data_IF_858209091965
#
_entry.id   IF_858209091965
#
_cell.length_a   1.000
_cell.length_b   1.000
_cell.length_c   1.000
_cell.angle_alpha   90.00
_cell.angle_beta   90.00
_cell.angle_gamma   90.00
#
_symmetry.space_group_name_H-M   'P 1'
#
loop_
_entity.id
_entity.type
_entity.pdbx_description
1 polymer ?
#
# COMPACT_ATOMS: atom_id res chain seq x y z
N UNK A 1 -27.02 -15.93 -16.92
CA UNK A 1 -26.93 -14.74 -16.41
C UNK A 1 -25.35 -14.36 -16.77
N UNK A 2 -25.00 -13.26 -17.86
CA UNK A 2 -24.15 -12.76 -18.18
C UNK A 2 -23.24 -12.43 -17.31
N UNK A 3 -21.96 -12.77 -17.36
CA UNK A 3 -21.08 -12.53 -15.82
C UNK A 3 -20.79 -10.76 -15.99
N UNK A 4 -21.18 -9.96 -15.00
CA UNK A 4 -20.43 -8.72 -15.08
C UNK A 4 -19.28 -8.28 -15.48
N UNK A 5 -19.16 -7.70 -16.76
CA UNK A 5 -17.56 -7.33 -16.76
C UNK A 5 -16.77 -6.52 -15.77
N UNK A 6 -15.90 -7.11 -15.27
CA UNK A 6 -14.95 -6.10 -14.28
C UNK A 6 -13.96 -5.18 -14.85
N UNK A 7 -14.78 -4.07 -14.90
CA UNK A 7 -12.77 -3.08 -15.51
C UNK A 7 -12.17 -2.03 -14.66
N UNK A 8 -11.43 -2.45 -14.61
CA UNK A 8 -10.05 -1.75 -13.38
C UNK A 8 -9.11 -0.67 -14.03
N UNK A 9 -9.20 0.10 -13.70
CA UNK A 9 -9.08 1.73 -13.30
C UNK A 9 -7.04 1.64 -13.33
N UNK A 10 -6.60 1.92 -14.64
CA UNK A 10 -5.22 2.35 -14.96
C UNK A 10 -4.91 3.71 -14.76
N UNK A 11 -4.16 4.29 -14.36
CA UNK A 11 -3.91 5.97 -14.18
C UNK A 11 -3.42 6.57 -15.56
N UNK A 12 -4.04 7.26 -16.59
CA UNK A 12 -3.24 7.25 -17.60
C UNK A 12 -1.65 8.41 -17.45
N UNK A 13 -1.40 8.42 -16.57
CA UNK A 13 -0.32 9.24 -16.50
C UNK A 13 0.74 7.93 -16.53
N UNK A 14 0.23 6.55 -15.80
CA UNK A 14 1.87 5.42 -15.60
C UNK A 14 1.44 4.75 -16.70
N UNK A 15 0.91 5.04 -18.33
CA UNK A 15 1.29 4.11 -19.52
C UNK A 15 2.15 5.16 -20.17
N UNK A 16 3.05 4.42 -20.41
CA UNK A 16 4.22 4.97 -21.66
C UNK A 16 3.80 4.58 -22.89
N UNK A 17 3.10 5.20 -23.75
CA UNK A 17 1.90 4.76 -24.97
C UNK A 17 2.91 4.14 -26.30
N UNK A 18 4.34 4.01 -25.76
CA UNK A 18 5.40 3.69 -27.10
C UNK A 18 5.63 1.80 -26.57
N UNK A 19 5.32 1.93 -25.70
CA UNK A 19 5.53 0.31 -24.83
C UNK A 19 4.65 -0.06 -24.19
N UNK A 20 3.35 0.45 -23.96
CA UNK A 20 1.93 0.03 -23.65
C UNK A 20 1.48 -1.45 -24.10
N UNK A 21 1.33 -2.46 -23.49
CA UNK A 21 0.93 -3.53 -24.14
C UNK A 21 -0.68 -3.27 -24.99
N UNK A 22 -0.65 -4.38 -25.67
CA UNK A 22 -1.66 -4.53 -26.76
C UNK A 22 -3.12 -5.17 -25.93
N UNK A 23 -3.52 -4.26 -25.14
CA UNK A 23 -4.63 -4.53 -24.72
C UNK A 23 -5.97 -3.90 -25.26
N UNK A 24 -7.19 -3.92 -25.04
CA UNK A 24 -8.44 -3.17 -24.77
C UNK A 24 -8.38 -1.95 -24.26
N UNK A 25 -8.65 -0.70 -24.13
CA UNK A 25 -8.69 0.09 -23.17
C UNK A 25 -10.11 0.60 -23.05
N UNK A 26 -10.44 0.79 -22.23
CA UNK A 26 -11.94 1.96 -21.70
C UNK A 26 -11.95 2.93 -21.95
N UNK A 27 -12.40 3.72 -21.89
CA UNK A 27 -12.79 4.82 -20.37
C UNK A 27 -14.67 4.97 -20.08
N UNK A 28 -14.62 5.27 -19.16
CA UNK A 28 -15.76 5.98 -18.52
C UNK A 28 -16.64 7.12 -18.89
N UNK A 29 -18.18 6.78 -18.82
CA UNK A 29 -18.66 7.93 -19.67
C UNK A 29 -20.35 8.05 -19.13
N UNK A 30 -21.08 9.04 -18.63
CA UNK A 30 -21.96 8.55 -17.84
C UNK A 30 -22.47 7.31 -17.41
N UNK A 31 -21.73 6.82 -16.34
CA UNK A 31 -21.78 5.64 -15.97
C UNK A 31 -21.42 4.34 -16.65
N UNK A 32 -20.65 4.71 -17.93
CA UNK A 32 -20.72 3.40 -17.99
C UNK A 32 -19.28 3.05 -18.89
N UNK A 33 -18.69 2.08 -19.18
CA UNK A 33 -17.57 1.74 -19.70
C UNK A 33 -17.67 1.49 -21.43
N UNK A 34 -17.53 2.60 -22.00
CA UNK A 34 -16.91 3.00 -23.47
C UNK A 34 -15.49 2.19 -24.08
N UNK A 35 -15.47 1.77 -24.97
CA UNK A 35 -14.34 0.59 -25.85
C UNK A 35 -13.61 2.23 -26.67
N UNK A 36 -12.53 2.26 -26.30
CA UNK A 36 -12.03 3.96 -26.60
C UNK A 36 -10.44 2.80 -27.83
N UNK A 37 -9.48 2.03 -27.21
CA UNK A 37 -9.10 1.41 -28.26
C UNK A 37 -9.19 -0.17 -28.35
N UNK A 38 -9.01 -1.02 -29.25
CA UNK A 38 -9.41 -2.36 -29.53
C UNK A 38 -7.86 -2.83 -28.90
N UNK A 39 -7.80 -4.64 -29.10
CA UNK A 39 -6.69 -5.11 -29.29
C UNK A 39 -5.78 -4.94 -29.81
N UNK A 40 -6.35 -5.19 -31.35
CA UNK A 40 -5.00 -4.54 -32.23
C UNK A 40 -5.23 -3.49 -32.99
N UNK A 41 -5.34 -2.62 -31.88
CA UNK A 41 -4.24 -1.00 -32.29
C UNK A 41 -3.38 -0.93 -30.65
N UNK A 42 -2.23 -0.51 -31.36
CA UNK A 42 -1.29 0.43 -30.25
C UNK A 42 -1.82 2.04 -29.70
N UNK A 43 -1.67 1.97 -28.55
CA UNK A 43 -1.65 2.83 -27.44
C UNK A 43 -0.91 4.28 -28.18
N UNK A 44 -0.38 5.25 -28.50
CA UNK A 44 0.08 5.95 -29.12
C UNK A 44 0.06 7.31 -28.42
N UNK A 45 1.26 8.18 -28.54
CA UNK A 45 1.63 9.47 -27.87
C UNK A 45 0.29 10.12 -27.92
N UNK A 46 -0.07 10.72 -29.25
CA UNK A 46 -1.33 11.22 -29.34
C UNK A 46 -2.53 10.70 -28.49
N UNK A 47 -2.70 9.22 -28.21
CA UNK A 47 -4.19 8.98 -27.94
C UNK A 47 -3.74 9.28 -26.45
N UNK A 48 -2.88 9.41 -25.71
CA UNK A 48 -2.44 9.90 -24.63
C UNK A 48 -2.49 11.59 -24.36
N UNK A 49 -2.35 12.26 -25.30
CA UNK A 49 -2.26 14.17 -25.56
C UNK A 49 -3.93 13.84 -25.38
N UNK A 50 -4.52 13.07 -26.15
CA UNK A 50 -5.98 14.09 -26.65
C UNK A 50 -6.91 13.49 -24.88
N UNK A 51 -6.68 12.38 -24.43
CA UNK A 51 -7.38 12.07 -23.65
C UNK A 51 -6.94 12.79 -22.02
N UNK A 52 -5.86 13.62 -21.44
CA UNK A 52 -5.03 13.94 -21.06
C UNK A 52 -5.54 15.38 -20.66
N UNK A 53 -5.44 16.11 -22.79
CA UNK A 53 -6.31 17.28 -22.95
C UNK A 53 -8.14 17.27 -22.60
N UNK A 54 -8.59 15.96 -22.42
CA UNK A 54 -9.96 15.95 -22.12
C UNK A 54 -10.13 15.57 -20.36
N UNK A 55 -8.92 15.79 -19.73
CA UNK A 55 -9.17 16.04 -18.10
C UNK A 55 -9.35 13.99 -17.99
N UNK A 56 -9.14 13.41 -18.77
CA UNK A 56 -9.16 11.65 -18.40
C UNK A 56 -7.73 11.63 -17.85
N UNK A 57 -8.36 11.17 -16.44
CA UNK A 57 -7.28 10.76 -15.40
C UNK A 57 -6.74 9.09 -15.21
N UNK A 58 -7.62 8.78 -15.86
CA UNK A 58 -8.23 6.82 -15.34
C UNK A 58 -8.57 6.27 -16.66
N UNK A 59 -7.85 5.42 -17.53
CA UNK A 59 -8.56 4.60 -18.50
C UNK A 59 -8.33 3.36 -17.79
N UNK A 60 -9.74 2.59 -18.50
CA UNK A 60 -10.07 1.10 -17.18
C UNK A 60 -9.62 -0.28 -18.54
N UNK A 61 -9.48 -1.17 -17.75
CA UNK A 61 -9.02 -2.47 -18.58
C UNK A 61 -10.06 -3.38 -17.78
N UNK A 62 -10.15 -4.69 -18.99
CA UNK A 62 -11.29 -5.68 -18.47
C UNK A 62 -9.79 -6.43 -17.34
N UNK A 63 -11.07 -7.69 -16.54
CA UNK A 63 -9.97 -8.41 -15.51
C UNK A 63 -9.19 -9.43 -16.41
N UNK A 64 -9.65 -9.82 -17.70
CA UNK A 64 -9.32 -10.51 -18.17
C UNK A 64 -7.49 -10.37 -18.59
N UNK A 65 -7.54 -8.98 -19.14
CA UNK A 65 -6.32 -8.14 -19.44
C UNK A 65 -5.47 -7.57 -18.45
N UNK A 66 -5.67 -8.06 -17.03
CA UNK A 66 -5.00 -7.54 -16.31
C UNK A 66 -3.32 -8.31 -15.87
N UNK A 67 -3.25 -9.41 -15.96
CA UNK A 67 -2.14 -10.22 -15.81
C UNK A 67 -0.81 -9.69 -16.62
N UNK A 68 -1.36 -9.32 -17.73
CA UNK A 68 -0.33 -8.40 -18.96
C UNK A 68 -0.25 -7.28 -18.76
N UNK A 69 -1.37 -6.54 -18.18
CA UNK A 69 -1.06 -4.92 -17.52
C UNK A 69 0.30 -4.87 -16.51
N UNK A 70 -0.53 -5.81 -15.18
CA UNK A 70 0.37 -6.05 -13.88
C UNK A 70 2.11 -6.39 -14.67
N UNK A 71 2.34 -7.17 -15.18
CA UNK A 71 3.48 -7.97 -15.66
C UNK A 71 4.26 -7.03 -16.33
N UNK A 72 3.24 -6.18 -17.42
CA UNK A 72 4.16 -4.94 -18.14
C UNK A 72 4.69 -3.82 -17.12
N UNK A 73 4.15 -3.57 -15.98
CA UNK A 73 4.46 -2.22 -15.04
C UNK A 73 4.83 -2.30 -14.49
N UNK A 74 5.12 -3.95 -13.90
CA UNK A 74 5.99 -4.31 -12.89
C UNK A 74 7.84 -4.57 -13.23
N UNK A 75 7.68 -5.28 -14.98
CA UNK A 75 9.00 -4.90 -15.93
C UNK A 75 9.20 -4.15 -15.93
N UNK A 76 8.25 -3.28 -16.47
CA UNK A 76 9.10 -1.71 -16.60
C UNK A 76 9.08 -0.33 -15.60
N UNK A 77 8.86 -0.76 -14.39
CA UNK A 77 9.13 0.25 -13.05
C UNK A 77 10.57 0.33 -12.99
N UNK A 78 11.50 -0.20 -12.89
CA UNK A 78 12.23 0.29 -12.50
C UNK A 78 13.53 1.24 -13.52
N UNK A 79 12.60 0.99 -14.55
CA UNK A 79 13.60 1.74 -15.55
C UNK A 79 12.27 3.25 -15.61
N UNK A 80 11.22 3.22 -15.63
CA UNK A 80 10.60 4.20 -15.51
C UNK A 80 11.26 5.49 -14.07
N UNK A 81 11.30 4.45 -13.19
CA UNK A 81 11.52 5.04 -11.92
C UNK A 81 13.08 5.97 -12.00
N UNK A 82 13.85 5.07 -12.38
CA UNK A 82 15.11 5.74 -13.11
C UNK A 82 15.67 6.42 -14.22
N UNK A 83 14.85 6.33 -14.95
CA UNK A 83 14.47 7.70 -15.80
C UNK A 83 13.99 9.17 -15.59
N UNK A 84 14.52 10.14 -16.68
CA UNK A 84 13.90 11.57 -16.22
C UNK A 84 12.41 11.94 -17.10
N UNK A 85 12.43 10.53 -17.66
CA UNK A 85 11.02 10.65 -18.81
C UNK A 85 9.80 11.29 -17.74
N UNK A 86 9.75 10.85 -16.48
CA UNK A 86 8.30 10.85 -15.39
C UNK A 86 8.81 11.80 -14.38
N UNK A 87 7.88 12.49 -14.42
CA UNK A 87 8.09 13.60 -13.07
C UNK A 87 7.58 12.89 -11.60
N UNK A 88 8.03 12.95 -10.74
CA UNK A 88 7.65 12.78 -9.40
C UNK A 88 6.35 12.40 -8.86
N UNK A 89 5.36 12.95 -9.76
CA UNK A 89 3.80 12.82 -9.34
C UNK A 89 3.34 11.31 -10.38
N UNK A 90 4.31 10.89 -11.47
CA UNK A 90 4.02 10.21 -12.41
C UNK A 90 4.44 8.53 -12.11
N UNK A 91 5.86 9.14 -11.45
CA UNK A 91 6.48 8.40 -10.49
C UNK A 91 6.03 7.53 -9.32
N UNK A 92 5.04 8.63 -9.08
CA UNK A 92 4.25 8.07 -7.35
C UNK A 92 2.69 7.32 -8.00
N UNK A 93 2.52 7.73 -9.04
CA UNK A 93 1.03 6.97 -8.92
C UNK A 93 1.52 5.86 -9.91
N UNK A 94 2.97 5.93 -10.61
CA UNK A 94 3.22 4.14 -11.15
C UNK A 94 3.31 3.19 -9.99
N UNK A 95 4.09 3.87 -8.65
CA UNK A 95 4.08 3.02 -7.74
C UNK A 95 3.10 2.77 -6.75
N UNK A 96 2.21 3.36 -6.98
CA UNK A 96 1.13 3.33 -6.48
C UNK A 96 -0.23 2.03 -7.40
N UNK A 97 -0.13 2.32 -8.35
CA UNK A 97 -0.57 0.99 -9.36
C UNK A 97 0.01 -0.14 -9.21
N UNK A 98 1.01 -0.32 -9.23
CA UNK A 98 1.93 -1.37 -9.48
C UNK A 98 1.59 -2.08 -7.88
N UNK A 99 1.39 -1.52 -6.32
CA UNK A 99 1.43 -1.77 -5.28
C UNK A 99 -0.13 -2.10 -5.28
N UNK A 100 -0.75 -1.80 -5.94
CA UNK A 100 -2.33 -1.88 -5.59
C UNK A 100 -2.48 -3.16 -6.61
N UNK A 101 -1.97 -3.57 -7.73
CA UNK A 101 -1.96 -4.63 -8.95
C UNK A 101 -0.91 -6.25 -7.87
N UNK A 102 -0.17 -5.44 -7.53
CA UNK A 102 0.41 -6.66 -6.49
C UNK A 102 -0.53 -7.06 -5.54
N UNK A 103 -0.92 -6.19 -4.50
CA UNK A 103 -1.59 -6.46 -3.13
C UNK A 103 -2.77 -7.17 -3.57
N UNK A 104 -4.04 -6.36 -4.26
CA UNK A 104 -5.21 -7.36 -4.86
C UNK A 104 -4.62 -8.52 -5.27
N UNK A 105 -3.78 -8.91 -6.39
CA UNK A 105 -3.10 -10.29 -6.75
C UNK A 105 -3.14 -11.23 -5.81
N UNK A 106 -2.23 -10.76 -4.84
CA UNK A 106 -2.18 -11.79 -3.91
C UNK A 106 -3.15 -12.12 -2.66
N UNK A 107 -3.97 -10.94 -2.54
CA UNK A 107 -5.50 -11.35 -1.79
C UNK A 107 -6.18 -12.23 -2.54
N UNK A 108 -6.52 -12.22 -3.73
CA UNK A 108 -7.06 -12.92 -4.34
C UNK A 108 -6.80 -14.05 -4.86
N UNK A 109 -5.28 -14.54 -4.77
CA UNK A 109 -4.82 -15.71 -5.11
C UNK A 109 -3.53 -16.08 -4.40
N UNK A 110 -3.84 -16.60 -2.98
CA UNK A 110 -2.71 -16.43 -1.94
C UNK A 110 -1.59 -17.26 -2.34
N UNK A 111 -1.76 -18.25 -3.21
CA UNK A 111 -0.75 -18.82 -3.91
C UNK A 111 0.08 -18.37 -4.63
N UNK A 112 0.05 -17.30 -5.12
CA UNK A 112 1.38 -15.91 -5.65
C UNK A 112 2.20 -15.40 -4.66
N UNK A 113 1.72 -15.49 -3.63
CA UNK A 113 2.43 -15.60 -1.93
C UNK A 113 4.26 -15.97 -2.29
N UNK A 114 4.24 -17.04 -3.31
CA UNK A 114 5.41 -17.75 -3.05
C UNK A 114 6.58 -16.90 -3.98
N UNK A 115 5.98 -16.06 -4.53
CA UNK A 115 7.01 -14.85 -5.68
C UNK A 115 7.46 -14.44 -5.11
N UNK A 116 8.40 -14.86 -4.15
CA UNK A 116 9.36 -14.01 -3.24
C UNK A 116 10.22 -12.61 -4.35
N UNK A 117 10.64 -12.86 -5.58
CA UNK A 117 11.43 -11.98 -6.33
C UNK A 117 10.65 -10.96 -6.43
N UNK A 118 8.91 -11.07 -6.95
CA UNK A 118 7.92 -9.70 -7.40
C UNK A 118 8.05 -9.06 -6.16
N UNK A 119 8.19 -9.68 -4.69
CA UNK A 119 7.64 -8.84 -3.74
C UNK A 119 9.22 -7.80 -3.62
N UNK A 120 10.14 -8.51 -3.72
CA UNK A 120 11.22 -7.77 -3.72
C UNK A 120 11.77 -6.94 -4.89
N UNK A 121 11.05 -7.00 -5.86
CA UNK A 121 11.05 -6.08 -6.56
C UNK A 121 9.88 -4.91 -6.54
N UNK A 122 8.39 -4.65 -6.14
CA UNK A 122 8.14 -4.13 -5.60
C UNK A 122 8.63 -3.12 -4.72
N UNK A 123 9.30 -3.63 -3.49
CA UNK A 123 9.94 -3.58 -2.24
C UNK A 123 11.30 -2.34 -3.10
N UNK A 124 12.39 -2.53 -3.60
CA UNK A 124 13.14 -2.46 -4.32
C UNK A 124 12.97 -0.56 -4.81
N UNK A 125 11.30 -0.84 -5.87
CA UNK A 125 11.09 0.31 -6.67
C UNK A 125 10.49 1.13 -5.70
N UNK A 126 10.11 0.97 -4.76
CA UNK A 126 9.21 1.82 -3.89
C UNK A 126 10.54 2.78 -2.72
N UNK A 127 11.23 2.00 -2.83
CA UNK A 127 12.57 2.12 -2.11
C UNK A 127 13.40 2.95 -3.00
N UNK A 128 13.33 3.04 -4.65
CA UNK A 128 14.00 3.64 -5.11
C UNK A 128 13.06 5.41 -5.52
N UNK A 129 12.17 5.06 -5.25
CA UNK A 129 11.29 6.19 -5.38
C UNK A 129 11.31 6.87 -4.27
N UNK A 130 11.16 6.30 -2.97
CA UNK A 130 11.62 7.34 -1.89
C UNK A 130 12.74 7.67 -1.58
N UNK A 131 13.53 7.29 -1.94
CA UNK A 131 15.24 7.61 -1.73
C UNK A 131 15.31 8.98 -3.02
N UNK A 132 14.51 8.77 -4.38
CA UNK A 132 15.40 9.78 -5.46
C UNK A 132 14.01 10.78 -5.33
N UNK A 133 12.88 11.11 -4.47
CA UNK A 133 11.98 12.26 -4.53
C UNK A 133 11.70 12.75 -3.15
N UNK A 134 12.34 13.45 -2.84
CA UNK A 134 11.67 14.60 -1.63
C UNK A 134 10.48 14.75 -1.37
N UNK A 135 9.67 14.67 -2.22
CA UNK A 135 8.49 14.73 -2.51
C UNK A 135 7.87 13.86 -2.20
N UNK A 136 8.12 12.27 -2.23
CA UNK A 136 7.43 11.22 -2.32
C UNK A 136 6.53 10.90 -1.15
N UNK A 137 6.68 11.15 -0.26
CA UNK A 137 5.12 11.05 0.43
C UNK A 137 3.87 12.13 0.55
N UNK A 138 4.08 13.01 0.26
CA UNK A 138 3.26 13.94 -0.41
C UNK A 138 2.85 13.81 -1.54
N UNK A 139 3.24 13.44 -2.56
CA UNK A 139 2.93 12.78 -4.06
C UNK A 139 2.55 11.76 -3.63
N UNK A 140 2.64 10.68 -2.99
CA UNK A 140 1.69 9.41 -2.41
C UNK A 140 0.67 9.89 -1.81
N UNK A 141 0.48 10.69 -0.98
CA UNK A 141 -0.78 11.11 -0.23
C UNK A 141 -1.49 11.46 -1.33
N UNK A 142 -1.12 12.30 -1.96
CA UNK A 142 -2.19 13.17 -3.36
C UNK A 142 -2.52 12.07 -4.02
N UNK A 143 -1.74 11.39 -4.63
CA UNK A 143 -2.53 9.93 -5.65
C UNK A 143 -3.33 9.02 -4.76
N UNK A 144 -3.18 8.45 -3.30
CA UNK A 144 -3.78 7.68 -2.33
C UNK A 144 -5.16 9.00 -1.64
N UNK A 145 -5.13 9.96 -1.72
CA UNK A 145 -6.65 10.60 -1.15
C UNK A 145 -7.70 10.51 -2.60
N UNK A 146 -7.88 10.22 -3.68
CA UNK A 146 -8.65 10.18 -4.56
C UNK A 146 -9.28 8.17 -4.30
N UNK A 147 -8.46 7.48 -3.50
CA UNK A 147 -8.99 6.05 -4.06
C UNK A 147 -9.16 5.06 -3.03
N UNK A 148 -10.14 5.18 -1.64
CA UNK A 148 -10.11 4.27 -0.97
C UNK A 148 -9.98 2.58 -0.94
N UNK A 149 -8.95 2.08 -0.46
CA UNK A 149 -8.85 0.47 -0.49
C UNK A 149 -8.11 0.25 0.62
N UNK A 150 -8.84 -1.21 1.09
CA UNK A 150 -7.40 -1.38 1.80
C UNK A 150 -5.84 -1.65 1.31
N UNK A 151 -5.74 -1.93 -0.14
CA UNK A 151 -4.57 -1.43 -0.69
C UNK A 151 -3.81 -0.36 -0.76
N UNK A 152 -4.19 0.41 -0.47
CA UNK A 152 -3.42 2.28 -0.19
C UNK A 152 -3.13 2.03 1.51
N UNK A 153 -4.03 1.46 2.30
CA UNK A 153 -2.87 1.54 3.54
C UNK A 153 -1.45 0.32 3.73
N UNK A 154 -1.83 -0.97 2.99
CA UNK A 154 -0.61 -1.66 3.10
C UNK A 154 0.44 -0.47 2.25
N UNK A 155 0.46 0.06 1.40
CA UNK A 155 1.67 0.85 0.71
C UNK A 155 1.74 2.29 1.22
N UNK A 156 0.97 2.59 2.50
CA UNK A 156 1.12 3.61 3.33
C UNK A 156 1.94 3.26 4.23
N UNK A 157 1.29 2.49 4.63
CA UNK A 157 2.01 1.32 6.07
C UNK A 157 3.62 0.89 5.38
N UNK A 158 3.89 0.05 4.35
CA UNK A 158 5.07 0.30 3.97
C UNK A 158 5.88 1.48 4.00
N UNK A 159 5.74 2.58 3.25
CA UNK A 159 6.71 3.60 2.79
C UNK A 159 7.02 4.64 3.93
N UNK A 160 6.19 4.29 4.72
CA UNK A 160 6.49 4.93 6.13
C UNK A 160 7.28 4.29 7.19
N UNK A 161 6.99 3.05 7.01
CA UNK A 161 7.74 2.13 7.67
C UNK A 161 9.25 1.83 7.11
N UNK A 162 9.24 2.09 5.71
CA UNK A 162 10.87 2.16 5.30
C UNK A 162 10.96 3.21 5.76
N UNK A 163 10.81 4.43 5.30
CA UNK A 163 11.46 6.02 5.95
C UNK A 163 11.55 5.76 7.27
N UNK A 164 10.99 5.56 8.19
CA UNK A 164 10.91 5.86 9.95
C UNK A 164 12.30 4.60 10.21
N UNK A 165 12.72 3.41 9.34
CA UNK A 165 13.71 2.63 9.75
C UNK A 165 14.96 3.40 8.93
N UNK A 166 15.13 4.32 7.90
CA UNK A 166 16.04 4.95 7.41
C UNK A 166 16.45 6.29 7.72
N UNK A 167 15.41 6.53 9.04
CA UNK A 167 16.02 7.45 9.76
C UNK A 167 16.17 7.52 10.76
N UNK A 168 15.97 6.30 11.71
CA UNK A 168 15.99 6.02 12.96
C UNK A 168 17.56 4.85 13.12
N UNK A 169 17.99 4.17 11.91
CA UNK A 169 18.89 3.06 11.79
C UNK A 169 19.27 3.01 10.31
N UNK A 170 20.60 2.73 10.68
CA UNK A 170 21.89 2.09 9.76
C UNK A 170 21.11 0.71 9.31
N UNK A 171 20.35 0.44 8.49
CA UNK A 171 19.90 -1.09 7.83
C UNK A 171 20.57 -0.80 6.37
N UNK A 172 20.86 -2.78 6.17
CA UNK A 172 21.33 -2.96 5.22
C UNK A 172 20.37 -2.92 3.58
N UNK A 173 20.77 -2.89 2.86
CA UNK A 173 19.39 -3.18 1.75
C UNK A 173 18.45 -4.20 1.87
N UNK A 174 19.24 -5.62 2.64
CA UNK A 174 18.24 -6.62 2.44
C UNK A 174 17.62 -6.46 3.63
N UNK A 175 17.43 -5.75 4.84
CA UNK A 175 16.79 -5.79 5.78
C UNK A 175 15.90 -4.35 5.62
N UNK A 176 16.37 -3.99 5.06
CA UNK A 176 15.10 -2.81 4.44
C UNK A 176 14.32 -3.56 3.54
N UNK A 177 14.62 -4.63 2.83
CA UNK A 177 13.70 -5.61 1.79
C UNK A 177 13.01 -6.09 2.50
N UNK A 178 13.71 -7.03 3.72
CA UNK A 178 12.64 -7.60 4.87
C UNK A 178 11.75 -7.03 5.12
N UNK A 179 12.29 -5.57 5.91
CA UNK A 179 11.34 -4.78 6.59
C UNK A 179 9.97 -4.29 5.50
N UNK A 180 10.14 -4.08 4.40
CA UNK A 180 9.27 -3.35 3.39
C UNK A 180 8.08 -4.17 3.04
N UNK A 181 9.05 -5.74 2.85
CA UNK A 181 7.73 -6.97 2.29
C UNK A 181 6.93 -7.30 4.00
N UNK A 182 7.53 -7.11 4.77
CA UNK A 182 6.39 -7.69 6.57
C UNK A 182 5.67 -6.16 5.94
N UNK A 183 5.97 -5.34 5.75
CA UNK A 183 4.69 -4.27 6.41
C UNK A 183 3.97 -3.83 5.15
N UNK A 184 4.39 -4.25 3.89
CA UNK A 184 3.29 -4.37 2.59
C UNK A 184 2.37 -5.46 2.85
N UNK A 185 2.45 -6.64 3.69
CA UNK A 185 1.74 -7.80 3.92
C UNK A 185 1.36 -8.26 5.05
N UNK A 186 1.53 -6.93 6.00
CA UNK A 186 0.83 -6.96 8.06
C UNK A 186 -0.17 -7.32 8.06
N UNK A 187 -1.14 -6.84 6.75
CA UNK A 187 -2.34 -7.47 6.98
C UNK A 187 -3.10 -8.64 5.70
N UNK A 188 -1.86 -9.48 5.27
CA UNK A 188 -2.29 -10.45 4.64
C UNK A 188 -3.28 -11.76 5.09
N UNK A 189 -3.09 -11.65 6.53
CA UNK A 189 -4.23 -12.77 7.10
C UNK A 189 -5.74 -12.47 7.26
N UNK A 190 -5.79 -11.20 6.74
CA UNK A 190 -7.71 -10.56 6.51
C UNK A 190 -8.08 -11.51 5.30
N UNK A 191 -7.20 -11.73 4.65
CA UNK A 191 -7.83 -12.92 3.60
C UNK A 191 -9.03 -14.35 4.51
N UNK A 192 -7.97 -14.42 5.28
CA UNK A 192 -9.29 -15.85 6.46
C UNK A 192 -10.16 -15.05 6.90
N UNK A 193 -10.67 -13.93 7.15
CA UNK A 193 -11.67 -13.12 7.89
C UNK A 193 -13.33 -13.03 7.07
N UNK A 194 -14.08 -13.53 7.27
CA UNK A 194 -15.10 -13.33 6.77
C UNK A 194 -15.10 -11.84 6.20
N UNK A 195 -15.86 -11.50 5.07
CA UNK A 195 -16.44 -10.29 3.94
C UNK A 195 -17.56 -9.70 5.20
N UNK A 196 -18.19 -10.30 5.93
CA UNK A 196 -19.40 -10.14 6.73
C UNK A 196 -18.57 -9.10 7.44
N UNK A 197 -17.54 -9.30 8.10
CA UNK A 197 -16.44 -8.29 8.97
C UNK A 197 -16.08 -7.40 8.61
N UNK A 198 -15.07 -7.71 7.84
CA UNK A 198 -14.20 -6.64 7.16
C UNK A 198 -15.27 -5.54 6.29
N UNK A 199 -16.34 -5.70 6.08
CA UNK A 199 -17.31 -4.75 5.18
C UNK A 199 -18.14 -4.34 6.17
N UNK A 200 -18.23 -4.78 7.67
CA UNK A 200 -19.33 -4.11 8.37
C UNK A 200 -19.10 -2.93 8.49
N UNK A 201 -20.61 -2.03 8.50
CA UNK A 201 -20.63 -0.67 8.58
C UNK A 201 -21.04 -0.33 10.09
N UNK A 202 -20.40 0.07 11.07
CA UNK A 202 -20.53 0.34 12.28
C UNK A 202 -19.67 -0.68 13.15
N UNK A 203 -19.89 -0.74 14.82
CA UNK A 203 -18.90 -1.45 15.42
C UNK A 203 -19.01 -2.53 14.93
N UNK A 204 -18.18 -3.72 15.47
CA UNK A 204 -17.49 -5.14 15.91
C UNK A 204 -18.00 -5.50 17.01
N UNK A 205 -18.88 -6.46 17.20
CA UNK A 205 -19.40 -7.03 18.64
C UNK A 205 -17.49 -7.85 18.91
N UNK A 206 -17.94 -8.13 20.17
CA UNK A 206 -16.67 -8.91 20.83
C UNK A 206 -16.32 -10.35 19.98
N UNK A 207 -17.45 -11.11 20.01
CA UNK A 207 -16.60 -12.10 18.82
C UNK A 207 -16.45 -11.65 17.51
N UNK A 208 -16.81 -10.82 16.84
CA UNK A 208 -16.24 -10.20 15.57
C UNK A 208 -14.85 -9.61 15.52
N UNK A 209 -14.45 -9.26 16.70
CA UNK A 209 -13.33 -8.50 17.32
C UNK A 209 -12.10 -10.19 17.14
N UNK A 210 -12.44 -10.89 18.15
CA UNK A 210 -11.68 -11.79 18.15
C UNK A 210 -11.56 -12.71 17.53
N UNK A 211 -12.06 -12.47 15.89
CA UNK A 211 -12.15 -13.31 14.39
C UNK A 211 -10.96 -12.00 14.10
N UNK A 212 -11.48 -10.95 13.80
CA UNK A 212 -10.43 -10.41 13.49
C UNK A 212 -8.93 -10.04 13.68
N UNK A 213 -9.02 -10.61 14.98
CA UNK A 213 -7.54 -10.68 16.32
C UNK A 213 -6.57 -11.79 15.85
N UNK A 214 -7.37 -12.63 14.87
CA UNK A 214 -6.60 -13.60 14.37
C UNK A 214 -5.97 -13.46 13.17
N UNK A 215 -5.89 -12.70 12.63
CA UNK A 215 -5.11 -12.29 11.44
C UNK A 215 -3.99 -12.33 11.15
N UNK A 216 -3.05 -11.53 12.21
CA UNK A 216 -1.84 -11.64 12.24
C UNK A 216 -0.83 -13.03 12.46
N UNK A 217 -1.73 -14.02 13.11
CA UNK A 217 -1.76 -14.97 13.48
C UNK A 217 -1.25 -15.67 12.54
N UNK A 218 -2.99 -16.06 11.73
CA UNK A 218 -3.21 -16.78 10.62
C UNK A 218 -2.37 -16.19 9.52
N UNK A 219 -2.32 -15.47 9.18
CA UNK A 219 -1.29 -14.70 8.12
C UNK A 219 0.38 -15.01 8.35
N UNK A 220 0.99 -15.20 9.30
CA UNK A 220 1.97 -15.67 9.99
C UNK A 220 2.20 -17.19 9.30
N UNK A 221 1.52 -17.85 9.60
CA UNK A 221 1.08 -19.36 10.00
C UNK A 221 1.24 -19.78 8.69
N UNK A 222 0.16 -19.31 7.78
CA UNK A 222 0.14 -19.07 6.29
C UNK A 222 1.41 -18.92 5.39
N UNK A 223 2.08 -17.93 5.79
CA UNK A 223 2.96 -17.24 4.65
C UNK A 223 4.37 -18.22 5.35
N UNK A 224 4.88 -18.47 6.48
CA UNK A 224 5.92 -19.21 7.27
C UNK A 224 5.66 -21.02 6.59
N UNK A 225 4.58 -21.19 6.26
CA UNK A 225 4.27 -22.58 5.48
C UNK A 225 4.40 -22.42 4.15
N UNK A 226 4.49 -21.63 3.49
CA UNK A 226 4.72 -21.27 2.07
C UNK A 226 6.29 -20.75 2.15
N UNK A 227 6.91 -20.83 3.05
CA UNK A 227 8.61 -20.28 3.04
C UNK A 227 8.67 -18.94 1.86
N UNK A 228 7.92 -18.18 1.97
CA UNK A 228 7.50 -17.04 1.45
C UNK A 228 8.33 -15.86 1.73
N UNK A 229 8.57 -15.66 2.87
CA UNK A 229 9.17 -14.48 3.56
C UNK A 229 10.37 -14.72 4.52
N UNK A 230 11.13 -13.38 4.72
CA UNK A 230 12.20 -13.72 5.62
C UNK A 230 11.51 -13.73 7.35
N UNK A 231 12.42 -13.94 8.21
CA UNK A 231 12.53 -14.03 9.38
C UNK A 231 11.82 -12.93 9.92
N UNK A 232 12.47 -11.53 9.78
CA UNK A 232 12.12 -10.30 10.25
C UNK A 232 10.96 -9.66 9.31
N UNK A 233 10.44 -10.39 8.28
CA UNK A 233 9.10 -9.99 7.17
C UNK A 233 7.82 -10.69 8.05
N UNK A 234 8.34 -12.03 8.36
CA UNK A 234 7.21 -12.43 9.34
C UNK A 234 7.29 -12.52 10.18
N UNK A 235 7.84 -11.58 11.54
CA UNK A 235 7.90 -11.20 12.60
C UNK A 235 6.83 -9.63 12.32
N UNK A 236 7.29 -9.01 11.53
CA UNK A 236 6.23 -8.09 10.60
C UNK A 236 4.81 -8.39 11.27
N UNK A 237 4.52 -9.33 10.17
CA UNK A 237 3.22 -9.82 9.98
C UNK A 237 2.07 -10.64 10.82
N UNK A 238 3.13 -11.12 12.04
CA UNK A 238 2.60 -11.68 13.32
C UNK A 238 2.36 -10.73 14.17
N UNK A 239 3.23 -9.53 14.38
CA UNK A 239 3.64 -8.68 15.91
C UNK A 239 3.54 -7.16 15.59
N UNK A 240 3.26 -7.02 14.72
CA UNK A 240 3.09 -5.48 14.39
C UNK A 240 1.09 -4.57 15.07
N UNK A 241 0.27 -5.92 16.08
CA UNK A 241 -0.27 -5.58 16.54
C UNK A 241 -0.50 -5.83 18.11
N UNK A 242 1.11 -5.90 19.00
CA UNK A 242 1.89 -5.86 20.03
C UNK A 242 1.73 -4.86 20.44
N UNK A 243 1.76 -4.42 21.70
CA UNK A 243 1.93 -2.87 22.15
C UNK A 243 2.50 -2.64 23.69
N UNK A 244 3.46 -1.71 24.19
CA UNK A 244 4.91 -1.60 24.81
C UNK A 244 3.63 -2.28 26.68
N UNK A 245 2.97 -2.12 26.56
CA UNK A 245 1.91 -2.38 27.69
C UNK A 245 1.34 -3.52 27.78
N UNK A 246 1.63 -4.44 26.98
CA UNK A 246 0.88 -5.74 26.38
C UNK A 246 -0.65 -6.23 26.65
N UNK A 247 -0.69 -5.04 26.31
CA UNK A 247 -2.39 -5.32 26.00
C UNK A 247 -2.41 -5.58 24.45
N UNK A 248 -1.53 -6.16 23.64
CA UNK A 248 -1.51 -6.67 22.29
C UNK A 248 -1.66 -7.50 22.17
N UNK A 249 -1.59 -8.30 20.99
CA UNK A 249 -1.76 -9.70 20.51
C UNK A 249 -1.04 -9.49 18.98
N UNK A 250 -0.95 -10.98 18.97
CA UNK A 250 -1.64 -12.45 19.67
C UNK A 250 -0.68 -12.70 20.68
N UNK A 251 -0.08 -12.13 20.91
CA UNK A 251 1.16 -13.07 22.08
C UNK A 251 1.33 -12.17 23.16
N UNK A 252 1.37 -10.83 23.61
CA UNK A 252 0.91 -10.01 24.26
C UNK A 252 2.48 -9.83 25.37
N UNK A 253 3.22 -9.42 24.06
CA UNK A 253 4.31 -8.91 24.08
C UNK A 253 4.30 -7.55 24.81
N UNK A 254 5.84 -7.06 25.82
CA UNK A 254 5.65 -6.28 26.64
C UNK A 254 7.10 -5.63 25.95
N UNK A 255 7.10 -4.33 25.89
CA UNK A 255 8.76 -3.16 25.60
C UNK A 255 9.26 -3.88 24.57
N UNK A 256 10.53 -4.54 25.17
CA UNK A 256 12.02 -4.86 24.90
C UNK A 256 11.64 -6.27 24.32
N UNK A 257 10.35 -7.12 24.51
CA UNK A 257 10.22 -8.62 23.75
C UNK A 257 9.80 -8.22 22.27
N UNK A 258 8.77 -7.11 22.42
CA UNK A 258 8.66 -7.06 20.37
C UNK A 258 9.17 -6.37 20.02
N UNK A 259 9.85 -7.15 18.97
CA UNK A 259 10.77 -6.91 17.77
C UNK A 259 10.29 -5.46 17.05
N UNK A 260 11.66 -4.88 16.96
CA UNK A 260 11.51 -2.91 17.05
C UNK A 260 10.76 -3.16 15.25
N UNK A 261 11.18 -3.75 14.35
CA UNK A 261 10.49 -3.74 13.20
C UNK A 261 8.98 -3.62 13.24
N UNK A 262 8.37 -4.71 14.23
CA UNK A 262 7.10 -4.92 14.76
C UNK A 262 6.22 -3.66 15.31
N UNK A 263 7.36 -2.87 16.30
CA UNK A 263 7.34 -1.66 16.82
C UNK A 263 6.66 -0.35 15.80
N UNK A 264 7.74 -0.30 14.76
CA UNK A 264 7.50 0.72 14.50
C UNK A 264 6.61 0.13 13.48
N UNK A 265 6.24 -0.91 12.75
CA UNK A 265 5.39 -1.06 11.72
C UNK A 265 3.63 -0.94 12.65
N UNK A 266 3.48 -0.99 13.77
CA UNK A 266 2.32 -0.83 14.51
C UNK A 266 2.25 0.71 14.56
N UNK A 267 3.14 1.16 15.09
CA UNK A 267 3.18 2.71 15.26
C UNK A 267 2.73 3.54 14.06
N UNK A 268 2.92 3.23 12.78
CA UNK A 268 3.08 3.49 11.64
C UNK A 268 1.37 3.33 11.12
N UNK A 269 1.18 1.72 11.11
CA UNK A 269 -0.01 1.36 11.31
C UNK A 269 -1.29 1.98 11.52
N UNK A 270 -1.47 2.28 13.09
CA UNK A 270 -1.78 3.30 13.63
C UNK A 270 -2.53 4.43 12.96
N UNK A 271 -1.06 5.10 12.75
CA UNK A 271 -1.26 6.36 12.56
C UNK A 271 -1.54 6.26 11.07
N UNK A 272 -1.22 5.69 10.17
CA UNK A 272 -2.02 5.43 8.61
C UNK A 272 -3.68 5.22 8.86
N UNK A 273 -3.64 4.44 9.78
CA UNK A 273 -5.52 4.17 10.11
C UNK A 273 -6.39 5.67 10.46
N UNK A 274 -5.87 6.54 11.22
CA UNK A 274 -6.29 7.40 11.53
C UNK A 274 -5.91 8.76 10.80
N UNK A 275 -5.44 9.06 9.91
CA UNK A 275 -4.88 9.32 8.68
C UNK A 275 -5.14 9.46 7.53
N UNK A 276 -6.12 8.27 6.92
CA UNK A 276 -6.84 7.72 6.19
C UNK A 276 -7.96 7.72 6.09
N UNK A 277 -8.84 8.14 5.05
CA UNK A 277 -9.89 8.09 4.93
C UNK A 277 -11.02 6.66 5.15
N UNK A 278 -11.34 6.22 5.59
CA UNK A 278 -12.43 5.05 5.77
C UNK A 278 -13.64 4.78 6.59
N UNK A 279 -14.45 3.12 6.43
CA UNK A 279 -15.98 3.69 6.84
C UNK A 279 -15.92 3.89 8.09
N UNK A 280 -14.79 3.89 8.58
CA UNK A 280 -15.74 3.82 10.27
C UNK A 280 -15.01 5.36 10.90
N UNK A 281 -14.16 6.40 10.22
CA UNK A 281 -13.55 7.45 10.66
C UNK A 281 -13.10 8.45 9.58
N UNK A 282 -13.33 9.57 10.10
CA UNK A 282 -12.96 11.00 9.02
C UNK A 282 -11.64 10.59 9.10
N UNK A 283 -11.36 11.50 8.22
CA UNK A 283 -9.58 11.55 7.89
C UNK A 283 -9.00 12.55 9.41
N UNK A 284 -8.05 12.22 10.01
CA UNK A 284 -7.60 13.17 11.02
C UNK A 284 -5.89 13.91 10.37
N UNK A 285 -5.96 15.20 10.84
CA UNK A 285 -4.68 15.66 10.11
C UNK A 285 -3.44 15.05 10.60
N UNK A 286 -2.29 14.47 10.33
CA UNK A 286 -1.33 14.03 10.76
C UNK A 286 -0.49 14.67 12.35
N UNK A 287 -0.63 15.97 12.56
CA UNK A 287 -0.03 16.22 13.78
C UNK A 287 -1.15 16.07 14.75
N UNK A 288 -3.03 16.16 14.59
CA UNK A 288 -4.00 15.52 15.53
C UNK A 288 -3.95 14.27 15.56
N UNK A 289 -3.75 13.29 14.87
CA UNK A 289 -3.41 11.56 14.67
C UNK A 289 -1.81 11.43 15.63
N UNK A 290 -1.15 12.20 15.66
CA UNK A 290 0.28 11.72 16.70
C UNK A 290 0.11 12.70 18.08
N UNK A 291 -0.67 13.58 18.47
CA UNK A 291 -1.45 13.94 19.18
C UNK A 291 -2.28 12.70 20.53
N UNK A 292 -3.15 12.49 19.13
CA UNK A 292 -3.97 11.49 19.87
C UNK A 292 -3.63 10.07 20.40
N UNK A 293 -2.34 10.00 19.47
CA UNK A 293 -1.90 8.66 19.71
C UNK A 293 -0.78 8.29 21.33
N UNK A 294 -0.29 9.73 21.36
CA UNK A 294 0.29 10.21 22.86
C UNK A 294 -0.81 10.51 23.98
N UNK A 295 -1.62 11.24 23.98
CA UNK A 295 -2.44 11.46 25.27
C UNK A 295 -3.30 10.24 24.92
N UNK A 296 -4.18 9.70 23.93
CA UNK A 296 -5.07 8.72 24.71
C UNK A 296 -5.19 6.57 24.43
N UNK A 297 -3.96 7.04 23.50
CA UNK A 297 -2.87 5.55 23.74
C UNK A 297 -1.68 5.50 24.33
N UNK A 298 -1.38 6.23 25.90
CA UNK A 298 -0.37 6.66 26.45
C UNK A 298 0.28 5.26 26.90
N UNK A 299 1.49 4.48 26.71
CA UNK A 299 2.03 3.68 26.82
C UNK A 299 1.39 2.26 26.39
N UNK A 300 0.97 2.51 25.08
CA UNK A 300 0.69 1.94 23.98
C UNK A 300 2.25 1.31 23.09
N UNK A 301 2.93 2.40 22.49
CA UNK A 301 3.68 2.86 21.73
C UNK A 301 5.02 3.22 22.32
N UNK A 302 6.41 3.22 22.04
CA UNK A 302 7.53 3.79 22.69
C UNK A 302 7.80 5.51 22.32
N UNK A 303 7.66 5.79 23.44
CA UNK A 303 7.57 7.44 23.29
C UNK A 303 8.68 7.94 21.96
N UNK A 304 9.89 7.49 22.05
CA UNK A 304 10.48 7.44 20.75
C UNK A 304 10.11 7.41 19.56
N UNK A 305 9.70 6.54 19.08
CA UNK A 305 9.32 5.95 18.16
C UNK A 305 8.06 6.94 17.39
N UNK A 306 7.19 8.05 18.24
CA UNK A 306 6.22 8.71 18.18
C UNK A 306 6.88 10.07 17.91
N UNK A 307 7.95 10.50 18.66
CA UNK A 307 9.38 11.68 18.36
C UNK A 307 9.72 11.63 16.99
N UNK A 308 10.02 10.57 16.62
CA UNK A 308 10.70 9.80 14.84
C UNK A 308 9.46 10.07 14.06
N UNK A 309 8.36 8.97 14.39
CA UNK A 309 6.99 9.52 13.68
C UNK A 309 6.83 10.89 12.82
N UNK A 310 6.77 12.09 14.12
CA UNK A 310 6.07 13.40 14.30
C UNK A 310 6.99 14.13 13.44
N UNK A 311 8.11 13.99 13.67
CA UNK A 311 9.10 14.55 12.89
C UNK A 311 9.21 14.38 11.31
N UNK A 312 9.11 13.36 10.91
CA UNK A 312 8.69 12.50 9.48
C UNK A 312 7.32 13.17 9.05
N UNK A 313 6.34 13.18 9.24
CA UNK A 313 4.95 13.67 9.43
C UNK A 313 4.44 14.86 9.69
N UNK A 314 4.96 15.55 10.36
CA UNK A 314 5.02 16.91 10.65
C UNK A 314 5.95 18.13 10.59
N UNK A 315 6.58 17.77 9.41
CA UNK A 315 7.39 19.09 8.92
C UNK A 315 6.70 20.18 8.05
N UNK A 316 7.50 21.70 8.57
CA UNK A 316 6.80 22.47 7.60
C UNK A 316 6.56 22.42 6.22
N UNK A 317 6.82 21.62 5.40
CA UNK A 317 7.02 20.83 4.20
C UNK A 317 6.02 20.42 3.93
N UNK A 318 5.97 19.11 5.20
CA UNK A 318 4.20 18.46 4.57
C UNK A 318 3.31 19.23 5.15
N UNK A 319 3.30 20.75 5.90
CA UNK A 319 2.20 21.25 6.22
C UNK A 319 1.57 21.73 5.15
N UNK A 320 2.99 22.51 3.71
CA UNK A 320 1.70 23.77 2.74
C UNK A 320 0.85 22.37 2.12
N UNK A 321 0.94 21.13 2.06
CA UNK A 321 -0.33 20.38 1.34
C UNK A 321 -1.20 19.94 2.13
N UNK A 322 -1.76 20.10 3.06
CA UNK A 322 -3.20 20.53 3.75
C UNK A 322 -4.01 21.15 3.69
N UNK A 323 -3.56 22.44 2.91
CA UNK A 323 -4.32 23.56 2.47
C UNK A 323 -5.16 23.08 1.09
#
# INVERSE_FOLDING_TARGET
>A
MEAKEIYIPITLESIEPVIFPNVALYIKTGGNYVLYKSHGRDFSEHDHERLSKNGVDFVFVSKVDMDIITSHMESSAERLLKGDILNSRAKGKMIYQTSINFVNDIFNNPDKTTDLDRTRRLIENLMLYLSDNPDAISSLETVMSHNYHTFVHSLQVASLTLLMHSDAYTLSRDEMLDVGSGSILHDFGKIFVPQRILNKRGKLNEAEIEILKRHPEEGYQFLQKKGALSPVALTIVRLHHERCNGSGYPLGLENRDIPRSAQITGVVDVFCALTTDNNCNKTMPPHIAVQLMRNQMEGLFSPHLLDTLEKLVCTEDAQQFIL
#
